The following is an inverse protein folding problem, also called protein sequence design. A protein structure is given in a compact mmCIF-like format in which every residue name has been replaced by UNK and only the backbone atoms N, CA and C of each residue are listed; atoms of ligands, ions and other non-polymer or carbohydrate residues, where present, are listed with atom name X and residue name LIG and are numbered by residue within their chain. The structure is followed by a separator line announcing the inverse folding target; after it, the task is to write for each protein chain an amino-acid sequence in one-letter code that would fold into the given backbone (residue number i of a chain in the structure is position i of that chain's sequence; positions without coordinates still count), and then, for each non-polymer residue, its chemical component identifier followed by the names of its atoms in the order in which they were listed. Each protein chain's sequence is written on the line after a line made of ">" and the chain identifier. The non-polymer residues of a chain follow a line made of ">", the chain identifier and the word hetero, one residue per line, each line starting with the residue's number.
data_IF_389733800850
#
_entry.id   IF_389733800850
#
_cell.length_a   1.000
_cell.length_b   1.000
_cell.length_c   1.000
_cell.angle_alpha   90.00
_cell.angle_beta   90.00
_cell.angle_gamma   90.00
#
_symmetry.space_group_name_H-M   'P 1'
#
loop_
_entity.id
_entity.type
_entity.pdbx_description
1 polymer ?
#
# COMPACT_ATOMS: atom_id res chain seq x y z
N UNK A 1 0.87 -37.69 -4.64
CA UNK A 1 0.15 -36.11 -3.94
C UNK A 1 0.28 -34.69 -4.26
N UNK A 2 -0.75 -34.82 -4.80
CA UNK A 2 -0.56 -33.02 -5.02
C UNK A 2 -0.47 -32.45 -3.94
N UNK A 3 0.73 -31.62 -3.71
CA UNK A 3 0.57 -30.72 -2.38
C UNK A 3 -0.10 -29.33 -2.60
N UNK A 4 -1.02 -29.06 -1.79
CA UNK A 4 -2.05 -28.03 -1.74
C UNK A 4 -1.32 -26.77 -2.03
N UNK A 5 -1.33 -26.06 -3.39
CA UNK A 5 -0.57 -24.50 -3.82
C UNK A 5 -0.66 -23.63 -2.77
N UNK A 6 -1.52 -23.29 -1.76
CA UNK A 6 -1.65 -22.47 -0.72
C UNK A 6 -1.05 -22.85 0.01
N UNK A 7 -0.64 -23.96 0.85
CA UNK A 7 0.36 -24.46 1.63
C UNK A 7 1.48 -23.73 1.64
N UNK A 8 1.90 -24.32 0.15
CA UNK A 8 3.63 -23.64 -0.04
C UNK A 8 4.08 -22.03 0.11
N UNK A 9 3.06 -21.60 -0.27
CA UNK A 9 2.97 -19.70 -0.45
C UNK A 9 3.76 -18.98 0.97
N UNK A 10 3.52 -19.70 2.42
CA UNK A 10 3.52 -19.10 3.33
C UNK A 10 4.84 -19.71 4.38
N UNK A 11 5.36 -20.47 3.44
CA UNK A 11 6.74 -21.09 4.32
C UNK A 11 8.09 -20.36 3.87
N UNK A 12 7.82 -19.30 4.13
CA UNK A 12 9.26 -19.00 3.88
C UNK A 12 10.70 -19.29 4.81
N UNK A 13 11.87 -19.07 4.80
CA UNK A 13 12.80 -19.38 5.26
C UNK A 13 13.00 -18.54 6.60
N UNK A 14 13.62 -18.59 7.31
CA UNK A 14 13.68 -18.39 8.82
C UNK A 14 14.49 -16.79 8.42
N UNK A 15 15.72 -17.05 7.51
CA UNK A 15 16.31 -15.33 6.88
C UNK A 15 15.43 -14.39 5.94
N UNK A 16 14.60 -15.54 4.97
CA UNK A 16 13.55 -14.06 4.29
C UNK A 16 12.58 -13.55 5.43
N UNK A 17 11.96 -14.64 6.59
CA UNK A 17 11.01 -13.76 7.80
C UNK A 17 11.71 -12.92 8.42
N UNK A 18 13.31 -12.65 9.24
CA UNK A 18 13.33 -11.80 9.62
C UNK A 18 13.38 -10.77 9.21
N UNK A 19 14.44 -10.80 7.55
CA UNK A 19 14.65 -9.52 7.04
C UNK A 19 13.45 -8.81 6.56
N UNK A 20 12.35 -9.22 5.97
CA UNK A 20 10.96 -8.38 5.89
C UNK A 20 10.55 -8.02 7.21
N UNK A 21 10.93 -9.20 8.43
CA UNK A 21 10.26 -8.38 9.86
C UNK A 21 10.95 -6.65 9.98
N UNK A 22 12.31 -6.91 10.01
CA UNK A 22 13.01 -5.92 10.08
C UNK A 22 13.22 -4.51 8.97
N UNK A 23 12.96 -4.45 8.27
CA UNK A 23 12.99 -3.86 7.18
C UNK A 23 11.22 -3.38 6.98
N UNK A 24 10.16 -4.15 7.78
CA UNK A 24 8.84 -3.77 7.69
C UNK A 24 8.94 -3.16 9.22
N UNK A 25 9.57 -3.18 10.67
CA UNK A 25 9.64 -2.25 11.21
C UNK A 25 10.62 -0.87 10.62
N UNK A 26 12.20 -0.86 9.75
CA UNK A 26 12.28 0.56 9.76
C UNK A 26 11.31 1.01 8.95
N UNK A 27 10.50 0.71 7.99
CA UNK A 27 10.06 1.18 7.12
C UNK A 27 8.19 1.94 7.79
N UNK A 28 7.89 1.08 8.78
CA UNK A 28 6.76 1.52 9.48
C UNK A 28 6.91 2.81 10.55
N UNK A 29 8.34 2.82 10.82
CA UNK A 29 8.79 3.79 11.90
C UNK A 29 9.26 4.74 10.67
N UNK A 30 9.60 5.25 9.72
CA UNK A 30 9.98 5.75 8.94
C UNK A 30 8.38 6.79 8.52
N UNK A 31 7.60 5.95 8.17
CA UNK A 31 5.84 6.33 7.63
C UNK A 31 5.45 6.71 8.90
N UNK A 32 5.14 6.39 10.08
CA UNK A 32 4.93 7.06 11.34
C UNK A 32 5.32 8.08 11.43
N UNK A 33 6.84 8.53 11.39
CA UNK A 33 7.45 9.96 11.79
C UNK A 33 6.83 11.00 10.51
N UNK A 34 6.88 10.42 9.21
CA UNK A 34 6.42 11.14 8.28
C UNK A 34 4.86 11.59 8.43
N UNK A 35 3.93 10.60 8.43
CA UNK A 35 2.49 11.30 8.67
C UNK A 35 2.68 11.75 10.49
N UNK A 36 2.76 11.62 10.90
CA UNK A 36 3.05 12.09 12.39
C UNK A 36 3.77 14.22 11.96
N UNK A 37 4.36 14.08 11.17
CA UNK A 37 4.88 15.38 10.99
C UNK A 37 4.11 16.06 10.05
N UNK A 38 3.76 15.42 9.20
CA UNK A 38 2.49 16.14 8.05
C UNK A 38 1.11 16.72 9.05
N UNK A 39 0.42 15.56 9.63
CA UNK A 39 -0.47 15.95 10.68
C UNK A 39 -0.28 17.15 11.46
N UNK A 40 0.89 17.06 12.24
CA UNK A 40 1.06 18.52 13.13
C UNK A 40 1.73 19.68 12.39
N UNK A 41 1.88 19.65 10.92
CA UNK A 41 1.76 20.72 10.05
C UNK A 41 3.21 21.25 10.32
N UNK A 42 4.70 20.49 10.82
CA UNK A 42 5.76 20.92 10.97
C UNK A 42 6.34 21.38 9.78
N UNK A 43 7.01 22.41 9.85
CA UNK A 43 7.67 23.53 9.15
C UNK A 43 8.78 22.33 7.81
N UNK A 44 8.58 22.07 6.62
CA UNK A 44 9.16 21.47 6.11
C UNK A 44 8.47 20.17 5.18
N UNK A 45 7.62 19.95 6.39
CA UNK A 45 6.55 18.12 6.08
C UNK A 45 4.82 18.65 5.34
N UNK A 46 4.79 19.59 3.92
CA UNK A 46 3.45 20.12 4.05
C UNK A 46 2.75 18.83 3.06
N UNK A 47 1.70 18.71 3.65
CA UNK A 47 0.85 17.80 2.13
C UNK A 47 -0.76 18.62 2.51
N UNK A 48 -1.59 17.60 2.30
CA UNK A 48 -2.79 17.43 2.14
C UNK A 48 -3.83 17.21 3.29
N UNK A 49 -2.49 16.20 4.55
CA UNK A 49 -3.27 15.83 5.95
C UNK A 49 -3.86 16.91 6.43
N UNK A 50 -3.51 18.11 6.65
CA UNK A 50 -4.12 19.45 7.45
C UNK A 50 -5.71 18.88 7.16
N UNK A 51 -6.11 18.91 6.00
CA UNK A 51 -7.60 18.69 5.35
C UNK A 51 -8.27 17.49 5.58
N UNK A 52 -7.13 16.41 5.81
CA UNK A 52 -7.73 15.36 6.21
C UNK A 52 -7.87 15.50 7.81
N UNK A 53 -7.41 15.53 8.14
CA UNK A 53 -7.20 16.23 9.72
C UNK A 53 -8.66 16.55 10.29
N UNK A 54 -8.84 17.70 10.03
CA UNK A 54 -10.25 18.58 9.88
C UNK A 54 -11.24 17.72 9.75
N UNK A 55 -11.03 16.90 8.09
CA UNK A 55 -12.40 15.93 8.14
C UNK A 55 -12.79 14.89 9.17
N UNK A 56 -11.90 14.25 9.68
CA UNK A 56 -11.77 13.19 10.84
C UNK A 56 -12.68 14.43 12.30
N UNK A 57 -11.54 15.17 12.37
CA UNK A 57 -12.35 16.05 13.58
C UNK A 57 -13.62 16.53 13.21
N UNK A 58 -14.36 16.48 12.47
CA UNK A 58 -15.62 16.99 12.18
C UNK A 58 -15.60 18.68 11.75
N UNK A 59 -14.42 19.24 11.20
CA UNK A 59 -14.45 20.67 11.05
C UNK A 59 -15.08 20.72 9.31
N UNK A 60 -15.87 21.88 9.30
CA UNK A 60 -15.84 22.11 7.72
C UNK A 60 -14.54 22.58 7.19
N UNK A 61 -14.06 21.55 6.08
CA UNK A 61 -13.08 22.31 5.14
C UNK A 61 -13.73 22.32 3.59
N UNK A 62 -12.77 23.27 3.31
CA UNK A 62 -12.81 23.54 1.87
C UNK A 62 -13.36 22.81 0.96
N UNK A 63 -12.92 21.54 1.11
CA UNK A 63 -13.28 19.96 0.28
C UNK A 63 -13.95 18.97 0.61
N UNK A 64 -15.23 18.30 -0.46
CA UNK A 64 -15.88 17.32 0.27
C UNK A 64 -14.70 16.20 -0.30
N UNK A 65 -14.48 15.22 0.28
CA UNK A 65 -14.15 13.73 -0.14
C UNK A 65 -14.92 12.86 -0.36
N UNK A 66 -15.49 12.61 -1.40
CA UNK A 66 -16.41 11.58 -1.60
C UNK A 66 -16.60 9.79 -0.99
N UNK A 67 -15.07 9.66 -1.05
CA UNK A 67 -14.94 8.58 -0.68
C UNK A 67 -13.88 8.45 1.03
N UNK A 68 -15.00 7.64 1.71
CA UNK A 68 -15.01 7.38 3.12
C UNK A 68 -14.51 6.81 3.60
N UNK A 69 -13.56 5.08 3.15
CA UNK A 69 -13.14 4.31 4.04
C UNK A 69 -12.04 4.81 5.15
N UNK A 70 -11.07 5.81 4.81
CA UNK A 70 -9.78 6.36 4.79
C UNK A 70 -10.33 7.27 6.51
N UNK A 71 -11.32 7.74 5.85
CA UNK A 71 -11.99 8.90 7.73
C UNK A 71 -12.39 8.09 8.05
N UNK A 72 -13.83 7.46 7.73
CA UNK A 72 -13.81 6.21 8.64
C UNK A 72 -12.95 5.59 9.58
N UNK A 73 -12.24 5.00 9.21
CA UNK A 73 -11.13 4.10 9.84
C UNK A 73 -10.98 4.81 10.84
N UNK A 74 -10.06 6.21 10.71
CA UNK A 74 -9.38 7.29 11.48
C UNK A 74 -10.54 7.44 12.16
N UNK A 75 -11.47 7.79 12.60
CA UNK A 75 -12.95 8.52 13.12
C UNK A 75 -12.82 7.24 14.21
N UNK A 76 -12.62 5.87 13.87
CA UNK A 76 -12.43 5.08 15.36
C UNK A 76 -12.02 4.94 16.35
N UNK A 77 -10.86 6.00 15.94
CA UNK A 77 -9.60 5.51 17.02
C UNK A 77 -9.82 7.60 17.65
N UNK A 78 -10.21 8.42 16.47
CA UNK A 78 -9.99 9.53 16.61
C UNK A 78 -10.30 10.39 18.35
N UNK A 79 -11.44 9.55 18.94
CA UNK A 79 -12.06 9.62 19.92
C UNK A 79 -11.13 9.84 21.20
N UNK A 80 -10.53 8.46 20.95
CA UNK A 80 -9.19 7.89 21.96
C UNK A 80 -8.14 8.96 21.64
N UNK A 81 -7.33 8.78 20.75
CA UNK A 81 -6.04 9.24 20.52
C UNK A 81 -5.97 10.89 19.90
N UNK A 82 -7.34 11.85 19.53
CA UNK A 82 -7.15 12.81 18.63
C UNK A 82 -7.09 12.67 17.50
N UNK A 83 -7.72 13.91 16.70
CA UNK A 83 -7.70 13.72 14.92
C UNK A 83 -6.34 13.11 14.14
N UNK A 84 -5.49 13.70 14.54
CA UNK A 84 -4.33 14.28 14.21
C UNK A 84 -3.10 13.00 14.48
N UNK A 85 -3.16 12.59 15.47
CA UNK A 85 -2.88 10.84 15.62
C UNK A 85 -3.49 9.77 15.18
N UNK A 86 -4.94 10.05 14.68
CA UNK A 86 -5.71 8.45 14.11
C UNK A 86 -5.57 9.10 12.90
N UNK A 87 -4.92 10.27 12.27
CA UNK A 87 -5.10 9.93 10.97
C UNK A 87 -3.35 9.89 10.38
N UNK A 88 -2.67 10.05 11.20
CA UNK A 88 -1.08 9.54 10.97
C UNK A 88 -0.74 8.11 11.22
N UNK A 89 -1.60 7.15 12.17
CA UNK A 89 -1.26 5.71 12.57
C UNK A 89 -2.15 5.20 11.21
N UNK A 90 -3.31 5.64 11.14
CA UNK A 90 -4.31 5.17 10.43
C UNK A 90 -3.95 5.19 8.76
N UNK A 91 -3.04 5.93 8.41
CA UNK A 91 -2.68 5.95 6.71
C UNK A 91 -1.25 5.52 7.18
N UNK A 92 -0.26 5.07 7.92
CA UNK A 92 0.63 4.35 8.04
C UNK A 92 0.15 3.04 8.48
N UNK A 93 -1.35 2.28 8.93
CA UNK A 93 -1.29 0.94 8.73
C UNK A 93 -1.97 0.72 7.22
N UNK A 94 -2.23 1.11 6.71
CA UNK A 94 -3.04 0.83 5.76
C UNK A 94 -1.65 0.94 4.49
N UNK A 95 -0.48 1.87 4.51
CA UNK A 95 0.41 2.12 3.70
C UNK A 95 1.21 0.21 3.86
N UNK A 96 1.21 -0.05 5.42
CA UNK A 96 1.78 -1.20 5.95
C UNK A 96 0.95 -2.32 5.14
N UNK A 97 -0.39 -2.15 5.51
CA UNK A 97 -1.26 -3.46 4.77
C UNK A 97 -0.93 -3.46 3.45
N UNK A 98 -0.87 -2.51 2.49
CA UNK A 98 0.04 -2.58 1.20
C UNK A 98 1.17 -3.23 1.15
N UNK A 99 2.31 -3.25 2.13
CA UNK A 99 3.50 -3.67 1.89
C UNK A 99 3.26 -5.35 2.21
N UNK A 100 2.91 -5.68 3.34
CA UNK A 100 2.18 -6.96 3.46
C UNK A 100 1.47 -7.82 2.18
N UNK A 101 0.46 -7.00 1.50
CA UNK A 101 -0.35 -8.07 0.75
C UNK A 101 0.64 -8.36 -0.16
N UNK A 102 1.11 -6.77 -0.87
CA UNK A 102 2.37 -7.20 -2.00
C UNK A 102 3.21 -8.37 -1.64
N UNK A 103 4.19 -8.55 -0.64
CA UNK A 103 5.13 -9.30 -0.50
C UNK A 103 4.18 -10.93 -0.14
N UNK A 104 3.09 -11.25 -0.30
CA UNK A 104 2.08 -12.57 -0.26
C UNK A 104 1.97 -12.60 -1.76
N UNK A 105 1.67 -11.54 -2.34
CA UNK A 105 1.25 -11.76 -3.80
C UNK A 105 2.46 -11.88 -4.43
N UNK A 106 3.87 -11.16 -4.02
CA UNK A 106 5.15 -11.28 -5.18
C UNK A 106 5.27 -12.59 -4.51
N UNK A 107 5.29 -12.85 -3.07
CA UNK A 107 5.87 -15.02 -2.94
C UNK A 107 5.29 -15.26 -3.68
N UNK A 108 3.89 -15.38 -3.64
CA UNK A 108 2.86 -16.45 -4.70
C UNK A 108 3.25 -16.54 -5.78
N UNK A 109 3.33 -15.51 -6.82
CA UNK A 109 3.97 -15.84 -8.28
C UNK A 109 5.25 -16.06 -8.48
N UNK A 110 5.96 -15.14 -7.58
CA UNK A 110 7.69 -15.81 -7.73
C UNK A 110 8.10 -17.04 -7.29
N UNK A 111 7.51 -18.03 -6.91
CA UNK A 111 7.48 -19.28 -6.49
C UNK A 111 6.86 -19.92 -7.31
N UNK A 112 6.14 -20.02 -7.84
CA UNK A 112 5.69 -20.78 -9.00
C UNK A 112 6.93 -20.44 -10.48
N UNK A 113 7.01 -19.36 -10.60
CA UNK A 113 7.80 -19.24 -11.67
C UNK A 113 9.10 -19.47 -11.29
N UNK A 114 9.70 -19.66 -10.36
CA UNK A 114 11.19 -19.94 -9.94
C UNK A 114 11.32 -21.57 -9.45
N UNK A 115 10.00 -22.73 -9.65
CA UNK A 115 10.27 -23.76 -8.90
C UNK A 115 10.49 -23.97 -7.71
N UNK A 116 10.18 -22.84 -6.85
CA UNK A 116 10.94 -22.61 -5.16
C UNK A 116 11.31 -24.34 -4.60
N UNK A 117 9.95 -24.72 -4.49
CA UNK A 117 10.59 -26.20 -3.86
C UNK A 117 11.66 -26.90 -4.31
N UNK A 118 12.05 -26.62 -5.56
CA UNK A 118 13.15 -27.52 -5.89
C UNK A 118 14.54 -27.08 -5.93
N UNK A 119 14.30 -25.88 -5.15
CA UNK A 119 15.61 -25.09 -4.88
C UNK A 119 16.38 -25.38 -3.42
N UNK A 120 17.69 -25.12 -3.43
CA UNK A 120 18.28 -25.41 -2.40
C UNK A 120 18.18 -24.25 -1.37
N UNK A 121 18.02 -25.20 -0.24
CA UNK A 121 17.29 -24.45 1.35
C UNK A 121 18.65 -22.47 1.27
N UNK A 122 19.63 -22.72 0.66
CA UNK A 122 20.63 -21.40 0.38
C UNK A 122 19.99 -20.73 -0.79
N UNK A 123 19.81 -21.11 -1.90
CA UNK A 123 18.35 -20.31 -2.85
C UNK A 123 17.41 -19.94 -2.62
N UNK A 124 16.55 -20.43 -1.89
CA UNK A 124 15.11 -20.33 -0.97
C UNK A 124 15.32 -18.99 -0.27
N UNK A 125 16.87 -19.20 0.75
CA UNK A 125 16.63 -18.07 1.50
C UNK A 125 17.40 -16.71 0.63
N UNK A 126 18.04 -16.79 -0.23
CA UNK A 126 18.40 -16.05 -1.41
C UNK A 126 17.49 -15.23 -1.86
N UNK A 127 16.30 -15.92 -2.69
CA UNK A 127 14.90 -15.63 -3.15
C UNK A 127 13.98 -14.94 -2.04
N UNK A 128 13.56 -15.51 -0.94
CA UNK A 128 13.11 -14.89 -0.11
C UNK A 128 13.69 -13.44 0.41
N UNK A 129 14.65 -13.27 0.36
CA UNK A 129 15.12 -11.93 0.76
C UNK A 129 15.32 -11.12 -0.64
N UNK A 130 15.70 -11.89 -2.08
CA UNK A 130 15.62 -10.85 -3.12
C UNK A 130 14.10 -10.15 -2.95
N UNK A 131 12.84 -11.43 -2.82
CA UNK A 131 10.98 -10.84 -2.93
C UNK A 131 11.02 -9.23 -1.99
N UNK A 132 11.77 -9.89 -0.87
CA UNK A 132 11.82 -8.71 0.14
C UNK A 132 12.26 -7.37 -0.28
N UNK A 133 13.38 -7.52 -0.90
CA UNK A 133 14.02 -6.21 -1.02
C UNK A 133 13.54 -5.49 -2.35
N UNK A 134 12.99 -6.37 -3.71
CA UNK A 134 11.91 -5.69 -4.07
C UNK A 134 10.93 -4.97 -3.46
N UNK A 135 9.69 -5.64 -3.09
CA UNK A 135 9.11 -5.36 -2.23
C UNK A 135 9.02 -4.00 -1.81
N UNK A 136 10.04 -3.92 -0.70
CA UNK A 136 10.23 -2.43 -0.70
C UNK A 136 10.77 -1.16 -1.22
N UNK A 137 11.49 -1.78 -2.22
CA UNK A 137 12.15 -0.92 -3.49
C UNK A 137 10.69 -0.53 -4.48
N UNK A 138 9.83 -1.05 -4.73
CA UNK A 138 8.76 -0.93 -5.15
C UNK A 138 8.16 0.34 -4.49
N UNK A 139 8.11 -0.16 -2.83
CA UNK A 139 7.22 1.45 -2.01
C UNK A 139 8.03 2.76 -2.14
N UNK A 140 9.74 2.54 -2.10
CA UNK A 140 10.27 3.55 -1.53
C UNK A 140 10.77 4.01 -3.31
N UNK A 141 10.74 3.40 -4.45
CA UNK A 141 11.65 3.69 -5.26
C UNK A 141 10.14 4.67 -6.25
N UNK A 142 8.97 4.20 -5.89
CA UNK A 142 7.93 4.76 -6.59
C UNK A 142 7.38 6.34 -5.97
N UNK A 143 8.02 6.50 -5.07
CA UNK A 143 7.82 7.93 -4.10
C UNK A 143 9.28 8.78 -4.06
N UNK A 144 10.08 8.26 -4.29
CA UNK A 144 11.51 8.88 -4.57
C UNK A 144 11.55 10.18 -6.22
N UNK A 145 10.85 9.74 -6.77
CA UNK A 145 11.08 11.00 -7.89
C UNK A 145 10.94 12.31 -7.56
N UNK A 146 11.70 13.12 -8.04
CA UNK A 146 11.57 14.35 -7.38
C UNK A 146 12.23 14.82 -9.11
N UNK A 147 12.04 15.71 -9.67
CA UNK A 147 12.72 16.69 -10.88
C UNK A 147 13.70 17.60 -10.37
N UNK A 148 13.23 18.23 -8.67
CA UNK A 148 13.91 19.25 -8.93
C UNK A 148 14.55 19.06 -6.93
N UNK A 149 15.75 18.70 -6.71
CA UNK A 149 16.47 18.46 -5.43
C UNK A 149 15.95 18.25 -4.48
N UNK A 150 14.57 17.74 -4.50
CA UNK A 150 14.22 17.03 -3.07
C UNK A 150 14.87 15.65 -2.96
N UNK A 151 15.91 15.58 -2.35
CA UNK A 151 16.54 14.50 -1.61
C UNK A 151 15.25 13.58 -0.49
N UNK A 152 15.13 12.40 -0.74
CA UNK A 152 13.66 11.54 0.36
C UNK A 152 14.23 12.32 1.75
N UNK A 153 14.99 12.91 1.89
CA UNK A 153 14.94 13.50 3.47
C UNK A 153 15.18 15.21 2.95
N UNK A 154 15.24 15.53 2.00
CA UNK A 154 15.45 16.84 1.57
C UNK A 154 14.55 18.17 1.60
N UNK A 155 14.51 18.81 2.11
CA UNK A 155 13.12 19.53 2.57
C UNK A 155 13.16 21.13 1.62
N UNK A 156 13.37 20.84 0.39
CA UNK A 156 13.01 22.69 -0.26
C UNK A 156 11.74 21.82 -1.51
N UNK A 157 10.86 22.75 -0.67
CA UNK A 157 9.65 22.47 -1.64
C UNK A 157 9.04 23.32 -2.86
N UNK A 158 9.67 22.67 -3.73
CA UNK A 158 8.74 23.69 -4.86
C UNK A 158 7.34 23.02 -4.93
N UNK A 159 6.65 23.41 -3.47
CA UNK A 159 4.84 23.60 -3.88
C UNK A 159 4.96 22.90 -5.08
N UNK A 160 4.16 21.62 -5.48
CA UNK A 160 3.03 21.37 -6.46
C UNK A 160 2.87 19.87 -6.39
N UNK A 161 1.60 19.83 -5.63
CA UNK A 161 0.92 18.68 -5.68
C UNK A 161 -0.07 18.34 -6.75
N UNK A 162 -0.03 19.29 -7.97
CA UNK A 162 -0.47 19.41 -8.85
C UNK A 162 0.11 19.07 -10.24
N UNK A 163 0.71 18.03 -10.99
CA UNK A 163 1.17 17.38 -11.59
C UNK A 163 2.06 16.11 -11.35
N UNK A 164 2.57 15.75 -12.66
CA UNK A 164 3.39 14.43 -12.50
C UNK A 164 4.56 14.07 -11.60
N UNK A 165 4.85 15.20 -10.95
CA UNK A 165 5.88 15.58 -10.51
C UNK A 165 5.28 15.92 -8.46
N UNK A 166 5.27 14.99 -7.84
CA UNK A 166 5.12 15.18 -6.48
C UNK A 166 6.24 15.30 -5.83
N UNK A 167 6.63 16.56 -4.93
CA UNK A 167 7.87 16.67 -4.46
C UNK A 167 8.40 15.98 -3.08
N UNK A 168 6.74 15.72 -2.49
CA UNK A 168 6.70 14.76 -1.24
C UNK A 168 5.60 13.21 -1.82
N UNK A 169 6.54 12.34 -1.42
CA UNK A 169 6.25 10.92 -2.02
C UNK A 169 5.12 10.09 -1.18
N UNK A 170 5.09 11.42 -0.32
CA UNK A 170 3.76 10.95 0.49
C UNK A 170 2.44 11.76 0.93
N UNK A 171 2.73 12.74 0.01
CA UNK A 171 1.59 13.89 -0.11
C UNK A 171 0.08 13.59 0.28
N UNK A 172 -0.35 12.38 -0.39
CA UNK A 172 -1.77 12.11 -0.09
C UNK A 172 -2.33 10.72 0.07
N UNK A 173 -2.51 10.36 1.34
CA UNK A 173 -3.01 9.54 2.44
C UNK A 173 -4.05 9.47 1.92
N UNK A 174 -4.96 9.50 1.24
CA UNK A 174 -5.96 8.49 0.50
C UNK A 174 -5.26 8.14 -0.94
N UNK A 175 -4.75 8.28 -1.20
CA UNK A 175 -3.75 7.65 -2.55
C UNK A 175 -3.20 6.51 -1.78
N UNK A 176 -2.34 6.41 -0.39
CA UNK A 176 -1.47 5.36 0.06
C UNK A 176 -2.33 4.34 0.80
N UNK A 177 -3.30 5.03 1.12
CA UNK A 177 -4.53 3.91 1.60
C UNK A 177 -5.67 2.84 0.94
N UNK A 178 -5.57 3.57 -0.51
CA UNK A 178 -5.94 2.69 -1.52
C UNK A 178 -5.24 1.72 -1.86
N UNK A 179 -3.90 1.45 -1.44
CA UNK A 179 -2.81 0.77 -2.33
C UNK A 179 -3.06 -0.90 -1.64
N UNK A 180 -3.37 -1.11 -0.06
CA UNK A 180 -4.09 -2.47 -0.25
C UNK A 180 -5.18 -2.84 -0.92
N UNK A 181 -5.97 -2.57 -1.08
CA UNK A 181 -6.84 -2.71 -2.19
C UNK A 181 -7.28 -3.14 -3.39
N UNK A 182 -6.12 -2.15 -3.99
CA UNK A 182 -5.79 -1.40 -5.57
C UNK A 182 -4.66 -2.81 -5.81
N UNK A 183 -4.12 -3.61 -5.23
CA UNK A 183 -3.06 -4.32 -5.26
C UNK A 183 -3.94 -5.91 -4.98
N UNK A 184 -4.53 -6.24 -4.18
CA UNK A 184 -5.74 -6.94 -4.32
C UNK A 184 -6.73 -7.16 -5.46
N UNK A 185 -7.20 -5.83 -5.54
CA UNK A 185 -8.09 -5.83 -6.86
C UNK A 185 -7.18 -6.51 -8.17
N UNK A 186 -6.07 -5.61 -8.63
CA UNK A 186 -5.26 -5.79 -9.54
C UNK A 186 -4.94 -7.46 -10.05
N UNK A 187 -4.40 -8.01 -8.79
CA UNK A 187 -4.12 -9.53 -8.61
C UNK A 187 -5.68 -10.65 -9.17
N UNK A 188 -6.41 -9.73 -8.62
CA UNK A 188 -7.98 -10.80 -8.79
C UNK A 188 -8.15 -10.32 -10.06
N UNK A 189 -8.04 -9.45 -10.75
CA UNK A 189 -8.73 -8.71 -12.27
C UNK A 189 -7.56 -10.03 -13.09
N UNK A 190 -6.47 -10.02 -12.68
CA UNK A 190 -5.49 -10.70 -13.61
C UNK A 190 -5.57 -12.14 -13.84
N UNK A 191 -6.45 -12.67 -12.25
CA UNK A 191 -6.67 -14.22 -11.94
C UNK A 191 -8.17 -14.19 -12.67
N UNK A 192 -9.20 -13.55 -12.51
CA UNK A 192 -10.57 -13.67 -13.05
C UNK A 192 -10.29 -13.44 -14.79
N UNK A 193 -9.34 -12.94 -15.22
CA UNK A 193 -9.52 -12.46 -16.71
C UNK A 193 -8.80 -13.76 -17.06
N UNK A 194 -8.25 -14.52 -16.40
CA UNK A 194 -7.38 -15.68 -16.98
C UNK A 194 -7.79 -17.26 -16.60
N UNK A 195 -8.90 -17.14 -16.02
CA UNK A 195 -9.53 -18.22 -15.73
C UNK A 195 -10.94 -18.19 -16.37
N UNK A 196 -11.93 -17.09 -16.48
CA UNK A 196 -12.90 -17.11 -16.93
C UNK A 196 -13.53 -18.20 -17.69
N UNK A 197 -12.93 -18.40 -18.64
CA UNK A 197 -13.43 -19.18 -19.91
C UNK A 197 -12.84 -20.92 -19.32
N UNK A 198 -12.11 -20.86 -18.47
CA UNK A 198 -11.69 -22.09 -18.29
C UNK A 198 -12.15 -22.60 -16.41
N UNK A 199 -12.69 -21.92 -16.53
CA UNK A 199 -13.02 -22.36 -14.56
C UNK A 199 -13.30 -21.18 -13.60
N UNK A 200 -14.65 -20.81 -14.09
CA UNK A 200 -15.66 -19.72 -13.59
C UNK A 200 -15.68 -19.82 -11.59
N UNK A 201 -14.84 -18.87 -11.43
CA UNK A 201 -14.87 -19.56 -9.53
C UNK A 201 -15.55 -18.08 -9.13
N UNK A 202 -16.94 -18.29 -8.47
CA UNK A 202 -17.26 -17.26 -7.70
C UNK A 202 -16.83 -16.21 -7.08
N UNK A 203 -16.15 -17.53 -5.85
CA UNK A 203 -15.46 -16.62 -4.75
C UNK A 203 -14.10 -15.58 -5.42
N UNK A 204 -13.64 -15.91 -6.48
CA UNK A 204 -12.97 -14.86 -7.04
C UNK A 204 -13.29 -13.69 -7.66
N UNK A 205 -14.47 -13.61 -8.15
CA UNK A 205 -15.34 -12.86 -8.87
C UNK A 205 -15.96 -11.95 -7.65
N UNK A 206 -16.11 -12.30 -6.33
CA UNK A 206 -16.56 -11.44 -5.27
C UNK A 206 -15.65 -10.84 -4.62
N UNK A 207 -14.68 -11.74 -4.71
CA UNK A 207 -13.14 -11.15 -4.07
C UNK A 207 -12.53 -9.87 -4.66
N UNK A 208 -12.42 -9.60 -5.99
CA UNK A 208 -12.23 -8.86 -7.32
C UNK A 208 -13.48 -7.86 -6.89
N UNK A 209 -14.83 -8.19 -6.94
CA UNK A 209 -15.62 -6.93 -6.44
C UNK A 209 -15.89 -6.81 -5.32
N UNK A 210 -15.30 -6.49 -4.17
CA UNK A 210 -15.55 -6.59 -3.22
C UNK A 210 -14.30 -5.94 -3.15
N UNK A 211 -13.11 -5.79 -3.64
CA UNK A 211 -11.97 -5.13 -3.55
C UNK A 211 -11.77 -4.03 -4.27
N UNK A 212 -12.46 -3.75 -5.57
CA UNK A 212 -12.54 -3.09 -6.65
C UNK A 212 -13.69 -1.89 -5.72
N UNK A 213 -15.08 -2.10 -4.85
CA UNK A 213 -15.80 -1.46 -4.27
C UNK A 213 -14.88 -1.02 -2.76
N UNK A 214 -13.70 -1.80 -2.38
CA UNK A 214 -13.17 -1.12 -1.47
C UNK A 214 -11.69 0.10 -1.96
N UNK A 215 -11.48 -0.25 -3.27
CA UNK A 215 -10.61 1.18 -4.15
C UNK A 215 -11.45 2.11 -3.90
N UNK A 216 -12.29 2.05 -4.91
CA UNK A 216 -13.32 3.14 -5.56
C UNK A 216 -13.56 3.80 -4.10
N UNK A 217 -13.90 3.95 -2.68
CA UNK A 217 -14.47 3.66 -1.77
C UNK A 217 -13.61 4.56 -0.81
N UNK A 218 -12.61 4.43 -1.30
CA UNK A 218 -10.97 4.82 -0.35
C UNK A 218 -10.28 6.30 -1.69
N UNK A 219 -10.57 5.52 -2.19
CA UNK A 219 -9.99 6.32 -3.70
C UNK A 219 -10.46 6.19 -5.23
N UNK A 220 -11.25 6.82 -5.86
CA UNK A 220 -11.10 5.90 -7.46
C UNK A 220 -10.51 6.16 -8.59
N UNK A 221 -9.29 6.41 -8.24
CA UNK A 221 -8.22 6.72 -9.26
C UNK A 221 -7.66 5.58 -10.07
N UNK A 222 -7.40 4.24 -8.96
CA UNK A 222 -7.13 3.08 -9.79
C UNK A 222 -8.37 2.41 -10.48
N UNK A 223 -9.50 2.70 -10.05
CA UNK A 223 -10.56 2.25 -10.41
C UNK A 223 -11.25 2.84 -11.47
N UNK A 224 -10.74 4.12 -11.80
CA UNK A 224 -10.51 4.93 -13.12
C UNK A 224 -9.49 4.45 -14.55
N UNK A 225 -8.62 4.17 -13.93
CA UNK A 225 -7.62 3.18 -15.01
C UNK A 225 -8.22 1.91 -15.48
N UNK A 226 -8.55 0.92 -14.14
CA UNK A 226 -8.65 -0.20 -14.44
C UNK A 226 -9.81 -0.72 -15.12
N UNK A 227 -11.25 0.04 -14.76
CA UNK A 227 -12.27 -0.70 -15.61
C UNK A 227 -12.35 -0.14 -16.88
N UNK A 228 -11.73 0.88 -17.61
CA UNK A 228 -11.47 0.88 -18.88
C UNK A 228 -11.25 -0.26 -19.59
N UNK A 229 -9.75 -1.04 -18.92
CA UNK A 229 -9.32 -2.18 -19.57
C UNK A 229 -9.55 -3.22 -19.67
N UNK A 230 -11.17 -3.50 -18.93
CA UNK A 230 -11.72 -5.00 -18.33
C UNK A 230 -12.61 -4.84 -19.60
#
# INVERSE_FOLDING_TARGET
>A
MKKNPIKSGLRETMAGKVTFLFLLFLYTGVMLYLFWMECYQVPGFQSDMPDYVNKVAGIAGNYEFPYPILFWTARLSAWLIGAKAAMAITTALFNLAAVVITKYYMNREIRKVSHYDDLTQGRQAMTDILVTLLVFSLFLLSNLYSPKNTAFFGFDYAYRCMGIYTPNPFWNATYLATRPFAIICFFETVKVLSEYQRNFQWKNCTLFAVSLLLTTMTKPSFTMVVVPLI
#
